data_IF_627418539487
#
_entry.id   IF_627418539487
#
_cell.length_a   1.000
_cell.length_b   1.000
_cell.length_c   1.000
_cell.angle_alpha   90.00
_cell.angle_beta   90.00
_cell.angle_gamma   90.00
#
_symmetry.space_group_name_H-M   'P 1'
#
loop_
_entity.id
_entity.type
_entity.pdbx_description
1 polymer ?
#
# COMPACT_ATOMS: atom_id res chain seq x y z
N UNK A 1 -10.27 -3.17 -16.38
CA UNK A 1 -9.95 -4.60 -15.47
C UNK A 1 -8.27 -4.39 -15.38
N UNK A 2 -7.58 -4.52 -14.44
CA UNK A 2 -6.03 -4.47 -14.19
C UNK A 2 -6.01 -5.45 -13.40
N UNK A 3 -4.15 -6.16 -13.76
CA UNK A 3 -3.67 -7.16 -13.48
C UNK A 3 -2.37 -7.17 -13.09
N UNK A 4 -2.01 -7.25 -12.15
CA UNK A 4 -0.34 -7.40 -11.42
C UNK A 4 0.12 -8.86 -11.29
N UNK A 5 0.66 -9.88 -11.69
CA UNK A 5 1.08 -10.85 -11.32
C UNK A 5 -0.07 -11.82 -11.15
N UNK A 6 -0.25 -12.02 -9.64
CA UNK A 6 -1.25 -13.15 -9.55
C UNK A 6 -2.41 -12.58 -9.06
N UNK A 7 -2.78 -11.20 -9.02
CA UNK A 7 -3.86 -10.22 -8.50
C UNK A 7 -4.49 -9.61 -9.60
N UNK A 8 -5.79 -9.73 -9.65
CA UNK A 8 -6.85 -8.83 -10.69
C UNK A 8 -7.85 -8.03 -10.14
N UNK A 9 -7.88 -7.45 -10.64
CA UNK A 9 -9.00 -6.10 -10.30
C UNK A 9 -9.72 -6.08 -11.38
N UNK A 10 -11.02 -6.24 -11.38
CA UNK A 10 -12.63 -5.74 -12.39
C UNK A 10 -12.89 -4.83 -11.88
N UNK A 11 -13.02 -3.74 -12.44
CA UNK A 11 -13.59 -2.18 -12.01
C UNK A 11 -14.36 -1.90 -13.08
N UNK A 12 -16.00 -1.02 -12.26
CA UNK A 12 -16.60 -0.41 -13.62
C UNK A 12 -16.52 0.88 -13.59
N UNK A 13 -17.27 1.16 -14.54
CA UNK A 13 -17.17 2.74 -14.07
C UNK A 13 -19.05 2.74 -13.50
N UNK A 14 -19.89 2.15 -14.09
CA UNK A 14 -21.09 2.27 -13.93
C UNK A 14 -21.76 1.06 -13.27
N UNK A 15 -22.38 1.11 -12.29
CA UNK A 15 -22.77 0.09 -11.52
C UNK A 15 -23.41 -1.07 -12.16
N UNK A 16 -24.30 -0.54 -13.64
CA UNK A 16 -25.12 -1.39 -14.36
C UNK A 16 -23.91 -2.18 -15.57
N UNK A 17 -22.88 -1.64 -15.75
CA UNK A 17 -21.67 -2.48 -16.66
C UNK A 17 -20.78 -3.19 -15.90
N UNK A 18 -21.18 -3.10 -14.57
CA UNK A 18 -20.39 -4.17 -14.05
C UNK A 18 -20.24 -5.95 -14.25
N UNK A 19 -21.53 -6.25 -14.12
CA UNK A 19 -22.04 -7.63 -14.85
C UNK A 19 -21.50 -7.96 -16.12
N UNK A 20 -21.28 -7.15 -17.00
CA UNK A 20 -20.86 -7.81 -18.57
C UNK A 20 -19.37 -7.37 -18.78
N UNK A 21 -18.30 -6.48 -17.72
CA UNK A 21 -17.31 -6.08 -17.72
C UNK A 21 -16.72 -7.52 -16.65
N UNK A 22 -17.57 -8.01 -16.11
CA UNK A 22 -17.18 -9.50 -15.43
C UNK A 22 -17.68 -10.22 -16.49
N UNK A 23 -18.41 -10.69 -17.40
CA UNK A 23 -18.29 -11.82 -18.45
C UNK A 23 -17.39 -11.45 -19.08
N UNK A 24 -17.60 -10.68 -19.89
CA UNK A 24 -16.30 -10.60 -20.78
C UNK A 24 -14.44 -10.90 -20.30
N UNK A 25 -14.36 -10.15 -18.55
CA UNK A 25 -13.45 -11.05 -17.99
C UNK A 25 -13.09 -12.28 -18.05
N UNK A 26 -14.55 -12.97 -17.74
CA UNK A 26 -14.42 -14.58 -17.68
C UNK A 26 -14.69 -15.74 -19.03
N UNK A 27 -15.08 -14.61 -19.77
CA UNK A 27 -14.72 -15.42 -20.98
C UNK A 27 -13.78 -14.91 -21.30
N UNK A 28 -12.71 -14.27 -20.86
CA UNK A 28 -11.25 -13.99 -21.44
C UNK A 28 -10.45 -15.53 -20.66
N UNK A 29 -10.34 -15.55 -19.38
CA UNK A 29 -10.06 -16.19 -18.66
C UNK A 29 -10.51 -17.39 -18.99
N UNK A 30 -11.19 -18.43 -19.47
CA UNK A 30 -11.78 -19.46 -20.14
C UNK A 30 -10.85 -19.49 -21.00
N UNK A 31 -10.96 -18.65 -22.01
CA UNK A 31 -10.12 -18.71 -23.59
C UNK A 31 -8.50 -18.91 -23.20
N UNK A 32 -8.34 -18.52 -21.98
CA UNK A 32 -6.78 -18.90 -21.91
C UNK A 32 -6.84 -20.05 -21.06
N UNK A 33 -7.75 -20.91 -20.76
CA UNK A 33 -7.32 -22.33 -19.97
C UNK A 33 -7.28 -21.65 -17.91
N UNK A 34 -7.12 -20.16 -18.10
CA UNK A 34 -6.82 -19.96 -16.38
C UNK A 34 -7.78 -20.12 -15.27
N UNK A 35 -7.56 -20.48 -14.18
CA UNK A 35 -8.20 -20.88 -13.28
C UNK A 35 -8.28 -19.72 -12.17
N UNK A 36 -9.35 -19.32 -11.36
CA UNK A 36 -9.70 -18.61 -10.35
C UNK A 36 -9.33 -19.31 -9.34
N UNK A 37 -8.72 -18.92 -8.09
CA UNK A 37 -9.33 -19.92 -6.89
C UNK A 37 -10.38 -18.68 -6.47
N UNK A 38 -11.31 -19.31 -6.02
CA UNK A 38 -12.38 -18.68 -5.56
C UNK A 38 -12.39 -17.99 -4.19
N UNK A 39 -11.30 -18.82 -3.27
CA UNK A 39 -11.53 -18.69 -1.62
C UNK A 39 -11.00 -17.67 -1.80
N UNK A 40 -10.07 -16.68 -2.88
CA UNK A 40 -9.62 -15.59 -2.63
C UNK A 40 -10.40 -14.74 -3.54
N UNK A 41 -11.46 -15.19 -4.10
CA UNK A 41 -11.92 -14.09 -4.81
C UNK A 41 -13.25 -13.35 -3.83
N UNK A 42 -13.51 -12.07 -4.18
CA UNK A 42 -14.58 -11.17 -3.45
C UNK A 42 -14.96 -10.50 -4.76
N UNK A 43 -16.81 -10.57 -4.69
CA UNK A 43 -17.37 -10.14 -5.56
C UNK A 43 -18.61 -9.17 -4.89
N UNK A 44 -18.57 -8.06 -5.81
CA UNK A 44 -19.96 -7.02 -5.40
C UNK A 44 -19.59 -6.07 -3.94
N UNK A 45 -18.24 -5.84 -4.01
CA UNK A 45 -17.45 -5.32 -3.16
C UNK A 45 -17.44 -4.12 -3.13
N UNK A 46 -17.49 -2.98 -2.41
CA UNK A 46 -17.60 -1.28 -2.63
C UNK A 46 -15.98 -1.19 -2.79
N UNK A 47 -14.76 -1.56 -2.21
CA UNK A 47 -13.74 -1.45 -2.03
C UNK A 47 -12.98 -2.70 -1.39
N UNK A 48 -11.81 -2.67 -1.82
CA UNK A 48 -10.68 -3.69 -1.50
C UNK A 48 -9.41 -3.53 -1.68
N UNK A 49 -8.72 -4.27 -1.06
CA UNK A 49 -7.38 -4.30 -0.93
C UNK A 49 -6.67 -4.88 -1.99
N UNK A 50 -6.02 -3.90 -2.66
CA UNK A 50 -5.18 -4.40 -4.03
C UNK A 50 -4.05 -3.70 -4.11
N UNK A 51 -2.89 -4.90 -3.83
CA UNK A 51 -1.52 -4.13 -3.93
C UNK A 51 -0.90 -4.07 -2.90
N UNK A 52 -1.47 -3.82 -1.53
CA UNK A 52 -1.33 -2.55 -0.19
C UNK A 52 -1.70 -1.51 -0.24
N UNK A 53 -3.08 -1.34 -1.32
CA UNK A 53 -3.56 0.02 -1.29
C UNK A 53 -5.25 -0.65 -0.87
N UNK A 54 -6.04 0.67 -0.71
CA UNK A 54 -7.47 0.32 -0.53
C UNK A 54 -8.06 1.17 -2.26
N UNK A 55 -8.59 0.45 -2.64
CA UNK A 55 -9.12 0.96 -3.97
C UNK A 55 -10.73 0.52 -3.95
N UNK A 56 -11.43 2.50 -3.70
CA UNK A 56 -12.64 2.60 -4.00
C UNK A 56 -13.30 3.29 -4.95
N UNK A 57 -14.59 3.24 -4.92
CA UNK A 57 -14.93 4.18 -6.45
C UNK A 57 -14.80 5.53 -6.00
N UNK A 58 -13.92 6.58 -5.02
CA UNK A 58 -13.73 7.46 -5.26
C UNK A 58 -12.04 7.71 -5.46
N UNK A 59 -11.44 6.56 -5.49
CA UNK A 59 -10.33 6.07 -5.88
C UNK A 59 -9.09 5.25 -4.48
N UNK A 60 -7.71 5.70 -4.93
CA UNK A 60 -6.92 5.21 -3.80
C UNK A 60 -6.61 5.22 -2.92
N UNK A 61 -6.63 4.77 -1.80
CA UNK A 61 -6.29 5.18 -0.59
C UNK A 61 -5.41 4.88 0.16
N UNK A 62 -4.71 5.22 1.04
CA UNK A 62 -4.20 4.22 1.96
C UNK A 62 -4.47 3.56 2.89
N UNK A 63 -3.64 2.08 3.06
CA UNK A 63 -4.21 1.20 4.10
C UNK A 63 -4.04 1.92 5.40
N UNK A 64 -5.30 1.47 5.89
CA UNK A 64 -5.43 2.08 7.26
C UNK A 64 -4.70 1.62 8.69
N UNK A 65 -4.18 0.35 8.12
CA UNK A 65 -3.49 -0.48 9.02
C UNK A 65 -2.09 0.10 9.33
N UNK A 66 -1.39 0.59 7.66
CA UNK A 66 -0.08 0.75 7.54
C UNK A 66 0.08 2.26 8.41
N UNK A 67 -0.94 2.69 8.17
CA UNK A 67 -0.81 4.36 8.79
C UNK A 67 -0.88 3.91 9.80
N UNK A 68 -1.68 3.46 10.35
CA UNK A 68 -2.10 3.40 12.02
C UNK A 68 -0.54 2.42 12.18
N UNK A 69 0.07 1.66 11.99
CA UNK A 69 1.38 1.28 12.29
C UNK A 69 2.33 2.16 12.56
N UNK A 70 2.74 3.05 11.55
CA UNK A 70 3.59 4.29 11.93
C UNK A 70 3.35 5.36 13.26
N UNK A 71 1.38 5.28 13.19
CA UNK A 71 1.29 6.79 14.08
C UNK A 71 1.46 5.78 15.82
N UNK A 72 1.60 4.47 15.78
CA UNK A 72 1.40 3.68 17.22
C UNK A 72 2.81 3.32 17.68
N UNK A 73 3.98 3.56 16.47
CA UNK A 73 4.94 3.59 16.38
C UNK A 73 6.38 4.57 17.66
N UNK A 74 6.32 3.97 18.47
CA UNK A 74 7.50 4.62 19.22
C UNK A 74 9.25 5.30 18.72
N UNK A 75 9.61 6.16 19.11
CA UNK A 75 10.53 6.65 18.31
C UNK A 75 11.74 5.14 18.46
N UNK A 76 12.58 5.37 17.35
CA UNK A 76 13.01 4.14 17.29
C UNK A 76 14.36 4.32 17.67
N UNK A 77 15.21 3.33 18.39
CA UNK A 77 16.21 3.35 19.59
C UNK A 77 16.76 2.28 19.20
N UNK A 78 16.84 1.42 18.10
CA UNK A 78 17.79 0.28 17.37
C UNK A 78 17.69 0.75 15.67
N UNK A 79 18.62 0.06 14.87
CA UNK A 79 19.13 0.37 13.39
C UNK A 79 17.71 -0.90 13.09
N UNK A 80 17.30 -1.68 13.41
CA UNK A 80 16.20 -2.52 13.37
C UNK A 80 15.13 -1.98 13.03
N UNK A 81 14.87 -1.10 14.35
CA UNK A 81 13.85 -0.17 13.90
C UNK A 81 13.55 0.88 13.27
N UNK A 82 14.75 1.64 12.82
CA UNK A 82 14.97 2.67 12.22
C UNK A 82 14.76 1.68 10.73
N UNK A 83 15.06 0.46 10.25
CA UNK A 83 14.95 -0.36 8.60
C UNK A 83 13.15 -0.62 8.63
N UNK A 84 12.89 -0.75 9.97
CA UNK A 84 11.08 -1.30 10.05
C UNK A 84 10.26 0.08 9.56
N UNK A 85 11.00 1.21 10.34
CA UNK A 85 10.16 2.87 10.06
C UNK A 85 10.41 2.91 8.92
N UNK A 86 11.55 3.19 8.10
CA UNK A 86 12.01 3.04 6.74
C UNK A 86 10.83 2.25 5.61
N UNK A 87 10.66 0.75 5.81
CA UNK A 87 10.30 -0.04 4.94
C UNK A 87 8.95 0.18 5.15
N UNK A 88 7.92 1.01 6.26
CA UNK A 88 6.78 1.28 6.21
C UNK A 88 6.71 2.42 5.80
N UNK A 89 7.63 3.34 5.64
CA UNK A 89 7.29 5.01 5.22
C UNK A 89 7.55 4.34 3.62
N UNK A 90 8.29 3.64 3.39
CA UNK A 90 8.06 3.39 1.79
C UNK A 90 7.04 2.99 1.25
N UNK A 91 6.71 1.86 2.01
CA UNK A 91 5.02 1.23 1.66
C UNK A 91 3.66 2.32 1.28
N UNK A 92 3.82 3.53 2.06
CA UNK A 92 3.22 4.67 1.71
C UNK A 92 3.90 5.61 1.30
N UNK A 93 4.84 5.05 0.33
CA UNK A 93 5.40 6.60 -0.77
C UNK A 93 4.17 7.64 -1.78
N UNK A 94 3.44 6.67 -2.04
CA UNK A 94 2.52 7.64 -2.52
C UNK A 94 1.78 8.46 -2.03
N UNK A 95 1.22 8.40 -1.01
CA UNK A 95 1.01 8.95 -0.23
C UNK A 95 1.48 10.37 1.16
N UNK A 96 2.61 9.66 0.95
CA UNK A 96 3.73 10.80 2.11
C UNK A 96 5.07 11.56 1.16
N UNK A 97 4.02 13.44 0.87
CA UNK A 97 4.75 14.28 0.25
C UNK A 97 6.20 14.18 0.93
N UNK A 98 6.71 14.22 -0.64
CA UNK A 98 8.63 14.12 -0.27
C UNK A 98 9.09 12.83 0.58
N UNK A 99 8.80 12.21 0.39
CA UNK A 99 9.07 10.64 1.05
C UNK A 99 10.36 10.31 0.94
N UNK A 100 11.22 10.46 -0.01
CA UNK A 100 12.46 10.06 -0.42
C UNK A 100 12.99 11.16 0.86
N UNK A 101 13.05 12.39 0.34
CA UNK A 101 13.78 13.82 1.60
C UNK A 101 13.72 13.66 2.83
N UNK A 102 12.11 13.06 3.57
CA UNK A 102 11.95 12.61 4.57
C UNK A 102 12.21 11.71 5.34
N UNK A 103 12.81 10.50 4.24
CA UNK A 103 13.73 9.34 4.55
C UNK A 103 15.29 9.72 4.52
N UNK A 104 15.59 10.90 4.12
CA UNK A 104 17.33 10.98 4.44
C UNK A 104 17.50 11.05 6.03
N UNK A 105 17.38 11.49 6.86
CA UNK A 105 17.83 11.64 8.11
C UNK A 105 17.85 10.15 8.13
N UNK A 106 16.64 9.29 8.24
CA UNK A 106 17.01 7.72 8.83
C UNK A 106 17.99 6.98 8.24
N UNK A 107 18.19 7.46 6.88
CA UNK A 107 19.30 6.62 6.02
C UNK A 107 20.54 6.79 6.50
N UNK A 108 20.73 8.39 6.61
CA UNK A 108 22.04 8.43 7.56
C UNK A 108 22.29 7.47 9.08
N UNK A 109 21.50 7.58 9.44
CA UNK A 109 21.46 6.87 10.92
C UNK A 109 22.18 5.47 10.08
N UNK A 110 21.73 4.80 9.17
CA UNK A 110 22.10 3.16 8.67
C UNK A 110 23.26 3.03 8.60
N UNK A 111 23.82 4.40 7.44
CA UNK A 111 25.01 4.29 7.60
C UNK A 111 26.53 4.18 8.48
N UNK A 112 26.14 4.38 9.61
CA UNK A 112 27.28 4.74 10.92
C UNK A 112 26.41 3.63 11.45
N UNK A 113 27.59 3.89 12.90
CA UNK A 113 27.49 3.70 14.56
C UNK A 113 25.98 4.74 15.01
N UNK A 114 24.76 3.47 15.58
CA UNK A 114 23.07 3.83 15.44
C UNK A 114 23.58 5.28 16.70
N UNK A 115 22.99 6.19 15.65
CA UNK A 115 22.72 7.71 16.69
C UNK A 115 21.51 8.20 15.62
N UNK A 116 20.43 8.21 16.79
CA UNK A 116 19.09 8.60 16.74
C UNK A 116 18.87 10.48 16.93
N UNK A 117 18.99 11.21 15.76
CA UNK A 117 18.96 12.60 16.01
C UNK A 117 17.97 13.72 16.38
N UNK A 118 18.02 14.94 16.81
CA UNK A 118 17.03 15.26 16.46
C UNK A 118 16.20 15.89 15.44
N UNK A 119 16.75 15.98 14.31
CA UNK A 119 16.19 16.12 13.02
C UNK A 119 15.86 15.04 12.80
N UNK A 120 16.51 13.10 13.30
CA UNK A 120 15.61 12.11 12.85
C UNK A 120 14.23 12.00 13.63
N UNK A 121 13.87 12.70 15.35
CA UNK A 121 12.98 12.98 15.94
C UNK A 121 11.67 13.55 15.42
N UNK A 122 12.09 14.89 15.04
CA UNK A 122 11.40 15.91 14.31
C UNK A 122 10.93 15.29 12.94
N UNK A 123 11.70 14.76 12.35
CA UNK A 123 11.38 14.66 10.87
C UNK A 123 10.29 13.50 11.09
N UNK A 124 10.56 12.62 11.98
CA UNK A 124 9.31 11.19 12.19
C UNK A 124 8.20 11.84 13.15
N UNK A 125 8.53 12.88 13.70
CA UNK A 125 6.78 13.67 14.37
C UNK A 125 6.15 14.09 13.15
N UNK A 126 6.68 15.07 12.07
CA UNK A 126 6.16 15.05 11.19
C UNK A 126 5.80 14.47 9.91
N UNK A 127 5.92 13.07 10.05
CA UNK A 127 5.53 11.82 9.59
C UNK A 127 4.32 10.97 10.09
N UNK A 128 3.94 11.81 11.59
CA UNK A 128 2.61 11.28 12.09
C UNK A 128 1.82 12.32 12.22
N UNK A 129 1.72 13.48 11.83
CA UNK A 129 0.82 14.38 11.07
C UNK A 129 0.12 14.24 10.13
#
# INVERSE_FOLDING_TARGET
MEVYVDDMLVKSKEEGSHLDDLKKTFKTLRQYKMKLNLTKCAFGVSFRKFLNFMVSQEGIEANTEKVKAILEMSSPKTIKEVQKLTRRVVALNKFVSKATNKCLPFFKTLKHAFAWTDDCETTFQELKL
#
